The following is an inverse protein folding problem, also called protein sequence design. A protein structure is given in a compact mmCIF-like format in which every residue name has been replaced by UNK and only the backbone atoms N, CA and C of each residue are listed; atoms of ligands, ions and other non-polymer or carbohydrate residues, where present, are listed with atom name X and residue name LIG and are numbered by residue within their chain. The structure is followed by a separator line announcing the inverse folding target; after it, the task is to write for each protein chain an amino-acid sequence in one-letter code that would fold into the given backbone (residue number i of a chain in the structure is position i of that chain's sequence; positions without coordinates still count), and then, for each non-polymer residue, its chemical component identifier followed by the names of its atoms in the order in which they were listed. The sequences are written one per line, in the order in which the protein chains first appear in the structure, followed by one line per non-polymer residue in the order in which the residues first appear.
data_IF_879036573218
#
_entry.id   IF_879036573218
#
_cell.length_a   1.000
_cell.length_b   1.000
_cell.length_c   1.000
_cell.angle_alpha   90.00
_cell.angle_beta   90.00
_cell.angle_gamma   90.00
#
_symmetry.space_group_name_H-M   'P 1'
#
loop_
_entity.id
_entity.type
_entity.pdbx_description
1 polymer ?
#
# COMPACT_ATOMS: atom_id res chain seq x y z
N UNK A 1 -18.06 -25.38 4.46
CA UNK A 1 -18.78 -26.61 4.33
C UNK A 1 -18.37 -26.84 2.20
N UNK A 2 -17.53 -28.25 2.65
CA UNK A 2 -17.02 -28.82 1.02
C UNK A 2 -17.93 -28.41 0.57
N UNK A 3 -17.76 -27.63 -0.49
CA UNK A 3 -18.29 -27.92 -2.06
C UNK A 3 -18.90 -28.64 -3.04
N UNK A 4 -18.17 -30.31 -2.29
CA UNK A 4 -18.64 -31.30 -2.56
C UNK A 4 -19.66 -31.98 -2.00
N UNK A 5 -19.41 -31.47 -0.30
CA UNK A 5 -20.51 -32.13 0.59
C UNK A 5 -22.13 -31.39 -0.20
N UNK A 6 -21.83 -30.24 -0.44
CA UNK A 6 -23.75 -29.37 -1.08
C UNK A 6 -23.89 -29.83 -1.91
N UNK A 7 -22.94 -30.48 -2.88
CA UNK A 7 -23.66 -30.92 -4.25
C UNK A 7 -24.19 -32.54 -3.93
N UNK A 8 -23.08 -33.33 -2.88
CA UNK A 8 -24.07 -34.56 -2.12
C UNK A 8 -25.48 -34.37 -1.71
N UNK A 9 -25.60 -33.44 -0.89
CA UNK A 9 -26.87 -33.16 -0.12
C UNK A 9 -28.19 -32.85 -1.60
N UNK A 10 -27.76 -31.45 -2.34
CA UNK A 10 -28.74 -31.44 -2.91
C UNK A 10 -29.14 -32.42 -4.41
N UNK A 11 -27.95 -33.37 -4.56
CA UNK A 11 -28.19 -34.41 -5.03
C UNK A 11 -29.00 -35.95 -4.37
N UNK A 12 -29.09 -36.08 -3.16
CA UNK A 12 -30.06 -36.97 -2.55
C UNK A 12 -31.33 -36.25 -2.15
N UNK A 13 -31.35 -35.07 -2.13
CA UNK A 13 -32.71 -34.63 -1.97
C UNK A 13 -33.47 -34.58 -2.94
N UNK A 14 -32.79 -34.54 -4.24
CA UNK A 14 -33.39 -34.66 -5.52
C UNK A 14 -34.00 -36.14 -6.32
N UNK A 15 -32.97 -36.58 -5.50
CA UNK A 15 -33.48 -38.29 -6.00
C UNK A 15 -34.75 -38.58 -4.55
N UNK A 16 -34.58 -38.14 -3.60
CA UNK A 16 -35.67 -38.92 -2.76
C UNK A 16 -37.06 -39.18 -3.41
N UNK A 17 -37.54 -38.02 -3.83
CA UNK A 17 -38.95 -38.15 -4.30
C UNK A 17 -39.12 -39.28 -5.03
N UNK A 18 -38.15 -39.38 -6.24
CA UNK A 18 -37.80 -40.07 -7.29
C UNK A 18 -38.01 -41.99 -6.85
N UNK A 19 -37.28 -42.55 -5.66
CA UNK A 19 -36.63 -43.51 -5.40
C UNK A 19 -38.72 -43.95 -4.25
N UNK A 20 -38.68 -42.71 -3.77
CA UNK A 20 -40.15 -43.14 -2.88
C UNK A 20 -40.99 -43.24 -3.53
N UNK A 21 -41.59 -42.58 -4.96
CA UNK A 21 -42.32 -42.90 -5.87
C UNK A 21 -42.03 -44.48 -6.12
N UNK A 22 -40.50 -44.46 -7.15
CA UNK A 22 -40.53 -46.16 -7.57
C UNK A 22 -40.54 -47.44 -6.26
N UNK A 23 -40.44 -47.22 -5.27
CA UNK A 23 -40.73 -48.26 -3.92
C UNK A 23 -41.90 -48.19 -3.84
N UNK A 24 -43.16 -47.30 -3.88
CA UNK A 24 -44.60 -47.35 -3.42
C UNK A 24 -44.97 -48.20 -5.27
N UNK A 25 -44.63 -47.95 -5.81
CA UNK A 25 -44.84 -48.29 -7.51
C UNK A 25 -44.48 -49.52 -8.21
N UNK A 26 -43.47 -50.08 -7.16
CA UNK A 26 -42.61 -50.95 -7.87
C UNK A 26 -42.89 -52.19 -8.60
N UNK A 27 -44.63 -52.30 -8.24
CA UNK A 27 -45.16 -53.95 -8.21
C UNK A 27 -46.39 -53.66 -9.20
N UNK A 28 -46.31 -52.17 -10.13
CA UNK A 28 -46.90 -51.89 -10.84
C UNK A 28 -46.83 -51.83 -12.63
N UNK A 29 -47.27 -51.79 -13.41
CA UNK A 29 -46.85 -51.95 -14.91
C UNK A 29 -46.98 -50.30 -15.55
N UNK A 30 -45.98 -50.17 -15.93
CA UNK A 30 -45.78 -48.28 -16.57
C UNK A 30 -46.88 -48.15 -16.98
N UNK A 31 -47.70 -47.26 -16.61
CA UNK A 31 -48.50 -46.31 -17.02
C UNK A 31 -48.71 -45.51 -18.45
N UNK A 32 -49.63 -46.45 -19.16
CA UNK A 32 -49.78 -45.54 -20.41
C UNK A 32 -50.85 -44.26 -20.53
N UNK A 33 -51.27 -43.88 -19.28
CA UNK A 33 -51.98 -42.80 -19.30
C UNK A 33 -51.32 -41.80 -19.19
N UNK A 34 -51.93 -40.80 -19.70
CA UNK A 34 -50.71 -39.24 -19.74
C UNK A 34 -51.04 -38.45 -18.04
N UNK A 35 -52.35 -38.74 -17.91
CA UNK A 35 -52.70 -38.45 -16.55
C UNK A 35 -52.00 -38.57 -15.32
N UNK A 36 -51.46 -39.87 -15.64
CA UNK A 36 -50.61 -40.46 -14.55
C UNK A 36 -48.96 -39.77 -14.17
N UNK A 37 -48.74 -39.24 -15.28
CA UNK A 37 -47.18 -38.70 -15.68
C UNK A 37 -47.66 -37.10 -15.24
N UNK A 38 -48.78 -36.74 -15.72
CA UNK A 38 -48.86 -35.13 -14.81
C UNK A 38 -48.78 -35.36 -13.49
N UNK A 39 -49.93 -36.31 -13.00
CA UNK A 39 -49.65 -36.01 -11.18
C UNK A 39 -48.32 -36.05 -10.48
N UNK A 40 -47.63 -37.12 -11.69
CA UNK A 40 -46.42 -37.58 -11.25
C UNK A 40 -45.66 -36.43 -11.00
N UNK A 41 -45.35 -35.63 -12.29
CA UNK A 41 -44.88 -34.30 -12.19
C UNK A 41 -44.79 -33.27 -11.63
N UNK A 42 -46.55 -33.48 -10.98
CA UNK A 42 -47.03 -32.24 -9.96
C UNK A 42 -46.43 -32.70 -8.53
N UNK A 43 -46.01 -33.81 -8.05
CA UNK A 43 -45.55 -33.80 -7.06
C UNK A 43 -44.27 -34.05 -7.07
N UNK A 44 -43.58 -34.11 -7.65
CA UNK A 44 -42.15 -33.89 -7.98
C UNK A 44 -41.83 -32.26 -8.10
N UNK A 45 -42.59 -32.08 -8.83
CA UNK A 45 -42.49 -30.35 -9.01
C UNK A 45 -42.83 -30.09 -7.79
N UNK A 46 -44.09 -30.26 -6.87
CA UNK A 46 -44.48 -29.74 -5.78
C UNK A 46 -43.47 -29.43 -4.54
N UNK A 47 -42.74 -30.82 -4.33
CA UNK A 47 -41.74 -30.77 -3.62
C UNK A 47 -40.37 -30.92 -3.58
N UNK A 48 -39.60 -30.82 -5.07
CA UNK A 48 -38.45 -30.25 -5.15
C UNK A 48 -38.78 -28.35 -5.15
N UNK A 49 -39.20 -27.91 -5.49
CA UNK A 49 -39.15 -26.56 -5.50
C UNK A 49 -39.17 -25.59 -4.86
N UNK A 50 -39.87 -25.87 -3.83
CA UNK A 50 -39.72 -25.30 -2.22
C UNK A 50 -38.15 -25.55 -1.82
N UNK A 51 -37.87 -26.86 -2.01
CA UNK A 51 -36.39 -27.08 -1.21
C UNK A 51 -35.21 -27.03 -1.76
N UNK A 52 -35.15 -26.73 -3.49
CA UNK A 52 -34.63 -26.19 -4.09
C UNK A 52 -34.28 -24.54 -3.96
N UNK A 53 -35.87 -23.76 -3.93
CA UNK A 53 -35.94 -22.13 -3.69
C UNK A 53 -35.57 -22.19 -2.15
N UNK A 54 -35.42 -23.01 -1.50
CA UNK A 54 -34.50 -23.00 0.25
C UNK A 54 -33.32 -22.74 -0.23
N UNK A 55 -32.44 -23.99 -0.34
CA UNK A 55 -31.02 -24.18 -0.88
C UNK A 55 -30.48 -22.61 -1.68
N UNK A 56 -31.14 -22.42 -2.87
CA UNK A 56 -30.82 -21.08 -2.81
C UNK A 56 -30.81 -19.96 -2.90
N UNK A 57 -32.18 -19.81 -1.87
CA UNK A 57 -31.61 -18.90 -1.04
C UNK A 57 -30.80 -18.35 -0.03
N UNK A 58 -30.16 -19.93 0.77
CA UNK A 58 -28.85 -20.49 1.35
C UNK A 58 -27.72 -19.66 0.95
N UNK A 59 -27.70 -19.99 -0.59
CA UNK A 59 -26.58 -19.64 -1.77
C UNK A 59 -26.60 -18.45 -1.81
N UNK A 60 -27.95 -17.75 -1.46
CA UNK A 60 -27.75 -16.44 -1.63
C UNK A 60 -27.20 -15.36 -0.49
N UNK A 61 -27.93 -15.78 0.80
CA UNK A 61 -27.22 -15.43 2.07
C UNK A 61 -25.73 -15.87 2.15
N UNK A 62 -24.93 -17.02 1.40
CA UNK A 62 -23.51 -16.81 1.64
C UNK A 62 -23.12 -16.10 1.19
N UNK A 63 -23.40 -16.06 0.02
CA UNK A 63 -22.56 -15.08 -0.93
C UNK A 63 -22.89 -13.88 -0.53
N UNK A 64 -23.98 -13.44 0.32
CA UNK A 64 -24.10 -11.66 0.67
C UNK A 64 -22.96 -11.72 1.55
N UNK A 65 -22.90 -12.61 2.63
CA UNK A 65 -21.87 -12.72 3.73
C UNK A 65 -20.30 -12.77 2.86
N UNK A 66 -20.45 -13.17 2.03
CA UNK A 66 -18.74 -13.29 1.49
C UNK A 66 -18.45 -11.82 0.98
N UNK A 67 -19.77 -11.65 0.51
CA UNK A 67 -19.44 -9.65 -0.67
C UNK A 67 -19.24 -8.91 0.58
N UNK A 68 -19.92 -9.22 1.71
CA UNK A 68 -19.74 -7.91 2.62
C UNK A 68 -18.63 -7.79 3.50
N UNK A 69 -18.09 -9.46 3.54
CA UNK A 69 -16.73 -9.12 4.26
C UNK A 69 -15.15 -8.63 3.08
N UNK A 70 -15.59 -8.76 1.84
CA UNK A 70 -15.00 -8.56 0.47
C UNK A 70 -14.86 -7.23 0.67
N UNK A 71 -16.05 -6.54 0.56
CA UNK A 71 -16.60 -5.20 0.24
C UNK A 71 -15.87 -4.52 2.00
N UNK A 72 -15.93 -4.85 2.74
CA UNK A 72 -15.19 -4.11 3.93
C UNK A 72 -13.50 -4.45 3.97
N UNK A 73 -13.34 -5.53 3.37
CA UNK A 73 -11.29 -5.27 3.16
C UNK A 73 -11.20 -4.33 1.98
N UNK A 74 -11.69 -4.77 1.03
CA UNK A 74 -11.66 -3.37 -0.58
C UNK A 74 -11.74 -2.34 0.37
N UNK A 75 -12.99 -1.41 1.02
CA UNK A 75 -12.71 -0.13 2.06
C UNK A 75 -11.82 -0.07 2.78
N UNK A 76 -10.86 -0.97 3.59
CA UNK A 76 -9.90 -0.37 4.45
C UNK A 76 -8.75 -0.09 3.37
N UNK A 77 -8.62 -1.31 2.44
CA UNK A 77 -7.50 -0.93 1.62
C UNK A 77 -7.25 0.19 0.64
N UNK A 78 -8.48 0.67 0.05
CA UNK A 78 -8.44 1.84 -0.21
C UNK A 78 -8.48 3.33 0.19
N UNK A 79 -9.12 3.03 1.91
CA UNK A 79 -8.65 4.35 2.81
C UNK A 79 -6.86 4.11 3.22
N UNK A 80 -6.35 3.14 3.33
CA UNK A 80 -5.06 2.58 3.25
C UNK A 80 -4.08 3.73 2.15
N UNK A 81 -4.93 3.12 1.17
CA UNK A 81 -3.71 4.02 -0.57
C UNK A 81 -4.22 5.27 -0.13
N UNK A 82 -5.19 5.83 -0.08
CA UNK A 82 -5.68 7.53 0.18
C UNK A 82 -5.02 7.93 1.18
N UNK A 83 -4.46 7.68 2.24
CA UNK A 83 -3.45 7.53 3.22
C UNK A 83 -2.01 7.96 2.92
N UNK A 84 -1.90 6.78 2.03
CA UNK A 84 -0.61 6.69 1.89
C UNK A 84 -0.63 7.75 0.55
N UNK A 85 -1.32 8.00 -0.33
CA UNK A 85 -1.35 8.94 -1.71
C UNK A 85 -1.42 10.74 -0.57
N UNK A 86 -2.02 10.76 0.09
CA UNK A 86 -2.18 12.46 0.60
C UNK A 86 -0.84 12.06 1.81
N UNK A 87 0.10 11.10 2.25
CA UNK A 87 1.02 11.50 2.62
C UNK A 87 2.37 11.98 2.12
N UNK A 88 2.55 10.73 0.67
CA UNK A 88 3.37 11.21 -0.31
C UNK A 88 3.20 12.63 -0.59
N UNK A 89 1.73 12.87 -1.26
CA UNK A 89 1.43 14.53 -1.51
C UNK A 89 1.99 15.22 -0.45
N UNK A 90 2.16 14.88 0.51
CA UNK A 90 2.05 15.99 1.93
C UNK A 90 3.64 16.64 1.96
N UNK A 91 4.18 14.92 2.00
CA UNK A 91 5.71 15.55 1.92
C UNK A 91 6.24 16.00 0.71
N UNK A 92 5.81 15.92 -0.82
CA UNK A 92 6.20 16.66 -1.66
C UNK A 92 6.00 18.37 -1.36
N UNK A 93 4.82 18.48 -0.85
CA UNK A 93 4.37 19.91 -0.75
C UNK A 93 5.03 20.71 0.01
N UNK A 94 5.63 19.87 1.39
CA UNK A 94 6.60 21.02 2.15
C UNK A 94 7.76 21.17 1.45
N UNK A 95 8.34 20.10 0.41
CA UNK A 95 9.93 20.27 0.20
C UNK A 95 9.51 21.67 -1.16
N UNK A 96 8.33 21.66 -2.02
CA UNK A 96 7.66 22.53 -2.47
C UNK A 96 7.24 24.08 -2.04
N UNK A 97 6.56 24.25 -1.05
CA UNK A 97 7.13 25.26 0.12
C UNK A 97 8.03 25.97 0.56
N UNK A 98 8.96 24.96 1.00
CA UNK A 98 10.45 25.20 1.21
C UNK A 98 10.97 25.99 0.12
N UNK A 99 10.94 25.23 -0.97
CA UNK A 99 12.02 25.39 -1.95
C UNK A 99 11.52 26.57 -3.49
N UNK A 100 10.38 26.83 -3.41
CA UNK A 100 9.49 27.82 -4.06
C UNK A 100 9.58 26.64 -5.26
N UNK A 101 8.80 25.55 -5.23
CA UNK A 101 8.82 24.53 -5.78
C UNK A 101 10.49 24.08 -6.99
N UNK A 102 11.28 23.79 -6.09
CA UNK A 102 12.84 23.57 -6.54
C UNK A 102 13.00 25.20 -7.30
N UNK A 103 13.01 26.31 -7.41
CA UNK A 103 13.41 27.34 -7.80
C UNK A 103 14.33 28.05 -7.07
N UNK A 104 13.97 28.09 -6.03
CA UNK A 104 15.23 28.59 -4.99
C UNK A 104 16.17 27.85 -4.89
N UNK A 105 17.41 27.64 -4.75
CA UNK A 105 18.68 27.37 -4.55
C UNK A 105 18.92 27.09 -2.56
N UNK A 106 18.11 28.03 -1.86
CA UNK A 106 18.17 27.70 -1.15
C UNK A 106 16.64 28.14 -0.34
N UNK A 107 16.32 27.67 1.11
CA UNK A 107 14.94 27.81 1.57
C UNK A 107 14.36 29.00 1.46
N UNK A 108 13.59 29.19 1.66
CA UNK A 108 12.61 30.76 1.34
C UNK A 108 12.48 31.16 3.04
N UNK A 109 13.41 32.06 2.99
CA UNK A 109 13.34 33.41 4.24
C UNK A 109 12.19 33.40 5.04
N UNK A 110 10.96 32.87 5.33
CA UNK A 110 9.62 33.18 5.56
C UNK A 110 9.48 32.05 7.01
N UNK A 111 8.83 32.77 8.04
CA UNK A 111 8.82 32.40 9.43
C UNK A 111 7.73 31.04 9.04
N UNK A 112 6.86 31.48 8.37
CA UNK A 112 5.19 30.79 8.33
C UNK A 112 5.81 29.67 6.73
N UNK A 113 6.67 30.53 5.56
CA UNK A 113 7.30 28.67 5.05
C UNK A 113 7.38 27.97 6.07
N UNK A 114 8.41 28.34 7.05
CA UNK A 114 9.31 27.03 8.01
C UNK A 114 8.38 26.71 8.79
N UNK A 115 7.46 27.03 8.97
CA UNK A 115 6.17 26.88 9.81
C UNK A 115 5.20 26.17 9.41
N UNK A 116 4.77 26.09 8.24
CA UNK A 116 3.86 25.12 7.37
C UNK A 116 5.00 23.99 6.46
N UNK A 117 6.08 24.19 6.35
CA UNK A 117 6.67 22.94 6.03
C UNK A 117 7.13 22.42 7.10
N UNK A 118 7.64 22.44 8.18
CA UNK A 118 7.26 21.73 9.59
C UNK A 118 5.95 20.91 10.18
N UNK A 119 4.59 21.71 9.66
CA UNK A 119 3.59 21.21 9.95
C UNK A 119 3.06 19.96 8.89
N UNK A 120 3.23 20.28 7.62
CA UNK A 120 3.67 18.99 6.29
C UNK A 120 4.01 17.95 7.18
N UNK A 121 5.18 18.11 7.35
CA UNK A 121 6.08 16.77 7.44
C UNK A 121 6.06 15.77 8.79
N UNK A 122 5.24 16.81 9.19
CA UNK A 122 4.33 16.17 10.65
C UNK A 122 3.28 15.38 10.31
N UNK A 123 2.28 16.05 9.42
CA UNK A 123 1.21 15.67 9.09
C UNK A 123 1.34 14.21 8.33
N UNK A 124 2.27 14.20 7.36
CA UNK A 124 2.77 13.11 6.61
C UNK A 124 3.06 11.96 7.39
N UNK A 125 4.03 12.42 8.63
CA UNK A 125 4.24 11.10 9.54
C UNK A 125 3.30 10.64 10.24
N UNK A 126 1.70 11.47 10.45
CA UNK A 126 0.90 11.45 11.32
C UNK A 126 0.07 10.19 10.08
N UNK A 127 0.20 10.68 9.05
CA UNK A 127 -0.52 9.92 7.81
C UNK A 127 -0.26 8.61 7.82
N UNK A 128 1.11 8.23 7.86
CA UNK A 128 2.15 7.28 7.46
C UNK A 128 1.59 6.05 9.07
N UNK A 129 1.38 6.73 9.97
CA UNK A 129 1.52 6.09 11.37
C UNK A 129 -0.06 5.49 10.95
N UNK A 130 -1.07 6.40 9.90
CA UNK A 130 -2.59 5.40 10.67
C UNK A 130 -2.72 4.56 9.22
N UNK A 131 -1.36 3.77 8.45
CA UNK A 131 -1.14 2.68 7.44
C UNK A 131 -1.15 1.44 8.39
N UNK A 132 -1.92 0.93 8.22
CA UNK A 132 -1.83 -0.59 9.10
C UNK A 132 -0.79 -1.24 8.88
N UNK A 133 -0.16 -2.33 9.62
CA UNK A 133 1.16 -3.19 9.34
C UNK A 133 0.94 -4.04 8.15
N UNK A 134 -0.15 -4.57 8.27
CA UNK A 134 -0.44 -5.95 7.19
C UNK A 134 -0.22 -5.09 5.72
N UNK A 135 0.15 -3.80 5.20
CA UNK A 135 -0.11 -3.61 3.72
C UNK A 135 1.30 -2.73 3.98
N UNK A 136 2.44 -4.05 4.33
CA UNK A 136 3.69 -4.17 4.01
C UNK A 136 4.11 -3.05 2.41
N UNK A 137 3.33 -3.28 1.46
CA UNK A 137 3.31 -2.54 0.41
C UNK A 137 3.48 -1.13 0.36
N UNK A 138 2.39 -0.82 0.55
CA UNK A 138 1.68 0.73 1.22
C UNK A 138 3.26 1.42 1.58
N UNK A 139 3.66 0.96 2.86
CA UNK A 139 4.37 1.14 3.80
C UNK A 139 5.60 1.65 3.00
N UNK A 140 6.44 0.32 2.77
CA UNK A 140 7.28 0.33 1.84
C UNK A 140 7.08 1.72 0.67
N UNK A 141 6.71 1.77 -0.32
CA UNK A 141 6.53 2.76 -1.14
C UNK A 141 6.38 4.51 -0.18
N UNK A 142 5.32 4.52 0.67
CA UNK A 142 5.94 5.51 1.59
C UNK A 142 6.74 5.95 2.04
N UNK A 143 7.97 5.02 2.39
CA UNK A 143 9.44 5.11 2.64
C UNK A 143 10.33 5.48 2.00
N UNK A 144 10.03 4.48 0.45
CA UNK A 144 10.50 5.24 -0.33
C UNK A 144 10.69 6.90 -1.20
N UNK A 145 9.43 7.16 -0.59
CA UNK A 145 9.09 8.66 -1.25
C UNK A 145 9.96 9.34 -0.02
N UNK A 146 9.44 9.10 0.77
CA UNK A 146 10.18 9.83 2.03
C UNK A 146 11.53 10.14 1.65
N UNK A 147 12.49 8.95 1.95
CA UNK A 147 13.98 8.69 1.45
C UNK A 147 14.05 9.80 0.37
N UNK A 148 13.28 9.65 -0.95
CA UNK A 148 13.79 10.90 -1.86
C UNK A 148 13.62 11.91 -1.93
N UNK A 149 12.51 12.66 -0.85
CA UNK A 149 12.54 13.69 -0.37
C UNK A 149 13.13 14.42 0.29
N UNK A 150 13.59 13.52 1.19
CA UNK A 150 14.55 13.71 2.06
C UNK A 150 16.12 13.91 1.90
N UNK A 151 16.65 13.19 0.65
CA UNK A 151 17.62 13.61 -0.01
C UNK A 151 17.64 15.14 -0.75
N UNK A 152 15.98 15.43 -1.22
CA UNK A 152 16.10 16.61 -1.72
C UNK A 152 16.45 17.40 -0.56
N UNK A 153 15.40 17.66 0.04
CA UNK A 153 15.61 18.69 1.71
C UNK A 153 17.11 18.54 2.35
N UNK A 154 17.98 17.46 2.46
CA UNK A 154 19.25 17.32 2.23
C UNK A 154 20.05 18.03 1.48
N UNK A 155 19.89 18.15 0.47
CA UNK A 155 20.76 19.04 -1.05
C UNK A 155 20.24 20.64 -0.81
N UNK A 156 19.02 20.74 -0.16
CA UNK A 156 18.68 22.48 -0.19
C UNK A 156 18.92 22.93 0.88
N UNK A 157 19.36 22.09 1.87
CA UNK A 157 19.94 22.67 3.24
C UNK A 157 21.15 22.01 3.85
N UNK A 158 22.21 21.24 2.46
CA UNK A 158 23.21 21.55 2.43
C UNK A 158 23.79 21.16 3.92
N UNK A 159 23.33 20.91 5.04
CA UNK A 159 24.09 21.08 6.36
C UNK A 159 25.28 20.62 6.86
N UNK A 160 25.71 20.26 5.89
CA UNK A 160 27.13 19.60 6.06
C UNK A 160 28.84 20.74 5.44
N UNK A 161 27.89 21.55 4.76
CA UNK A 161 28.51 22.89 3.55
C UNK A 161 28.83 24.34 4.96
N UNK A 162 29.81 24.04 5.28
CA UNK A 162 30.40 25.74 6.25
C UNK A 162 29.97 26.98 5.27
N UNK A 163 29.53 26.96 4.22
CA UNK A 163 29.29 28.30 3.28
C UNK A 163 27.80 28.19 3.31
N UNK A 164 26.99 27.27 3.44
CA UNK A 164 25.47 26.97 3.71
C UNK A 164 24.54 28.46 4.04
N UNK A 165 23.48 28.90 3.42
CA UNK A 165 22.79 30.18 4.38
C UNK A 165 22.47 29.36 5.76
N UNK A 166 22.50 28.15 6.58
CA UNK A 166 22.77 27.98 7.84
C UNK A 166 24.15 28.44 8.49
N UNK A 167 25.16 28.83 7.90
CA UNK A 167 25.84 29.09 8.80
C UNK A 167 25.93 31.32 9.02
N UNK A 168 24.75 31.68 8.01
CA UNK A 168 24.39 32.67 8.15
C UNK A 168 23.08 32.95 9.36
N UNK A 169 23.47 33.72 10.80
CA UNK A 169 22.36 34.19 11.69
C UNK A 169 21.66 35.18 11.49
N UNK A 170 21.85 36.23 10.01
CA UNK A 170 21.11 37.08 9.68
C UNK A 170 19.55 36.19 9.14
N UNK A 171 20.12 35.03 8.37
CA UNK A 171 19.14 34.21 7.50
C UNK A 171 17.98 33.88 8.38
N UNK A 172 18.23 33.88 9.72
CA UNK A 172 17.22 33.46 10.52
C UNK A 172 16.18 34.38 11.57
N UNK A 173 17.10 35.38 11.54
CA UNK A 173 16.48 36.67 12.33
C UNK A 173 16.12 37.73 11.36
N UNK A 174 15.98 37.41 10.47
CA UNK A 174 15.25 38.43 9.40
C UNK A 174 14.45 38.36 8.22
N UNK A 175 13.55 38.09 8.99
CA UNK A 175 12.66 37.05 7.64
C UNK A 175 12.08 38.22 6.56
N UNK A 176 11.88 38.04 5.18
CA UNK A 176 11.25 39.01 4.15
C UNK A 176 10.44 39.45 3.99
N UNK A 177 9.57 39.27 4.64
CA UNK A 177 8.25 39.29 5.01
C UNK A 177 8.09 40.42 6.67
N UNK A 178 8.11 41.56 6.25
CA UNK A 178 8.73 42.63 7.73
C UNK A 178 7.22 42.32 8.95
N UNK A 179 6.34 41.79 8.40
CA UNK A 179 5.25 41.01 9.78
C UNK A 179 5.28 39.86 10.30
N UNK A 180 6.64 38.94 9.58
CA UNK A 180 6.42 37.40 9.70
C UNK A 180 7.52 37.23 10.67
N UNK A 181 8.46 38.35 11.31
CA UNK A 181 9.27 37.68 12.67
C UNK A 181 10.11 36.61 12.25
N UNK A 182 11.13 36.14 13.21
CA UNK A 182 11.91 35.46 13.38
C UNK A 182 11.62 34.07 12.87
N UNK A 183 12.50 33.56 12.11
CA UNK A 183 11.96 32.30 12.10
C UNK A 183 11.99 31.07 13.18
N UNK A 184 10.95 30.21 13.16
CA UNK A 184 10.62 29.94 14.69
C UNK A 184 11.46 28.22 14.97
N UNK A 185 11.40 28.09 15.80
CA UNK A 185 13.09 27.02 16.16
C UNK A 185 12.43 25.82 16.19
N UNK A 186 11.24 25.67 16.41
CA UNK A 186 10.65 24.08 16.13
C UNK A 186 10.57 23.92 15.32
N UNK A 187 9.93 24.73 14.32
CA UNK A 187 10.40 24.43 12.21
C UNK A 187 11.55 23.90 11.95
N UNK A 188 12.55 24.41 12.27
CA UNK A 188 13.82 24.22 12.75
C UNK A 188 14.16 22.89 12.79
N UNK A 189 14.05 22.77 14.28
CA UNK A 189 14.03 21.45 14.96
C UNK A 189 13.03 20.17 13.81
N UNK A 190 12.50 20.69 12.96
CA UNK A 190 11.61 19.17 12.96
C UNK A 190 12.16 19.30 11.49
N UNK A 191 12.47 20.34 10.91
CA UNK A 191 13.23 20.07 9.54
C UNK A 191 14.51 19.61 9.42
N UNK A 192 15.12 19.55 10.23
CA UNK A 192 16.51 19.69 10.72
C UNK A 192 16.51 17.78 10.89
N UNK A 193 15.74 17.44 11.97
CA UNK A 193 15.34 16.43 12.15
C UNK A 193 15.10 15.09 11.37
N UNK A 194 14.44 15.97 10.07
CA UNK A 194 13.51 15.05 9.20
C UNK A 194 14.57 14.82 8.36
N UNK A 195 15.70 15.61 8.56
CA UNK A 195 17.09 15.53 7.20
C UNK A 195 17.98 14.44 7.62
N UNK A 196 18.43 14.36 9.06
CA UNK A 196 19.24 13.63 9.70
C UNK A 196 18.93 12.15 10.15
N UNK A 197 17.70 11.86 9.96
CA UNK A 197 17.17 10.50 10.75
C UNK A 197 16.31 9.52 9.23
N UNK A 198 17.20 8.35 9.90
CA UNK A 198 16.73 7.56 9.40
C UNK A 198 17.45 6.07 9.49
N UNK A 199 17.52 5.67 11.37
CA UNK A 199 18.62 4.83 11.42
C UNK A 199 17.56 3.41 11.70
N UNK A 200 16.37 3.53 11.33
CA UNK A 200 15.49 2.21 11.61
C UNK A 200 14.77 1.61 10.24
N UNK A 201 15.59 2.05 9.35
CA UNK A 201 15.51 1.68 7.84
C UNK A 201 16.47 0.49 7.34
N UNK A 202 16.39 -0.63 7.00
CA UNK A 202 17.10 -1.26 6.66
C UNK A 202 17.80 -0.63 5.15
N UNK A 203 18.69 -0.51 5.05
CA UNK A 203 19.45 0.37 3.73
C UNK A 203 19.26 -0.83 3.06
N UNK A 204 18.61 -0.80 1.59
CA UNK A 204 18.54 -2.30 0.50
C UNK A 204 20.09 -2.06 -0.05
N UNK A 205 21.35 -1.02 0.25
CA UNK A 205 22.45 -1.68 0.01
C UNK A 205 23.46 -2.12 0.57
N UNK A 206 22.90 -2.29 1.98
CA UNK A 206 23.48 -3.34 2.67
C UNK A 206 23.72 -5.12 2.49
N UNK A 207 22.91 -5.83 1.42
CA UNK A 207 22.70 -6.58 0.68
C UNK A 207 23.43 -6.90 -0.45
N UNK A 208 23.95 -5.98 -1.01
CA UNK A 208 24.87 -6.02 -2.37
C UNK A 208 25.93 -6.30 -2.00
N UNK A 209 26.24 -7.33 -2.81
CA UNK A 209 28.06 -8.14 -2.66
C UNK A 209 28.86 -6.73 -3.00
N UNK A 210 29.87 -6.30 -3.05
CA UNK A 210 31.58 -5.85 -3.04
C UNK A 210 31.89 -6.06 -4.77
N UNK A 211 32.00 -5.20 -5.73
CA UNK A 211 32.67 -5.81 -6.97
C UNK A 211 34.09 -6.55 -6.64
N UNK A 212 34.40 -7.73 -7.52
CA UNK A 212 35.24 -8.64 -7.07
C UNK A 212 36.18 -7.92 -8.33
N UNK A 213 37.66 -8.51 -8.09
CA UNK A 213 38.58 -7.87 -8.97
C UNK A 213 38.68 -8.44 -10.29
N UNK A 214 37.93 -9.48 -10.93
CA UNK A 214 37.66 -10.02 -12.48
C UNK A 214 36.61 -9.20 -12.83
N UNK A 215 34.99 -8.57 -11.85
CA UNK A 215 34.43 -7.96 -12.35
C UNK A 215 34.65 -5.87 -12.71
N UNK A 216 35.78 -5.79 -12.02
CA UNK A 216 36.08 -4.57 -12.05
C UNK A 216 37.57 -4.42 -13.47
N UNK A 217 38.17 -5.60 -13.88
CA UNK A 217 38.67 -6.04 -14.89
C UNK A 217 37.93 -5.36 -16.44
N UNK A 218 36.97 -6.42 -16.36
CA UNK A 218 35.93 -6.34 -17.42
C UNK A 218 35.52 -4.57 -17.93
N UNK A 219 35.34 -4.29 -16.71
CA UNK A 219 34.96 -2.71 -16.93
C UNK A 219 35.24 -2.14 -18.17
N UNK A 220 34.15 -1.22 -18.74
CA UNK A 220 34.58 -0.40 -20.28
C UNK A 220 35.48 0.64 -20.73
N UNK A 221 36.29 0.41 -21.73
CA UNK A 221 37.50 1.57 -21.56
C UNK A 221 37.13 2.96 -21.07
N UNK A 222 35.36 3.57 -21.22
CA UNK A 222 35.86 4.62 -20.66
C UNK A 222 35.03 4.94 -19.25
N UNK A 223 35.42 3.95 -18.24
CA UNK A 223 35.13 3.83 -16.91
C UNK A 223 36.45 3.86 -16.37
N UNK A 224 37.86 4.39 -16.79
CA UNK A 224 39.28 4.14 -16.18
C UNK A 224 38.90 5.19 -14.85
N UNK A 225 38.70 5.75 -14.85
CA UNK A 225 38.41 6.42 -13.30
C UNK A 225 37.65 5.68 -12.40
N UNK A 226 36.63 4.98 -12.51
CA UNK A 226 35.98 4.00 -11.89
C UNK A 226 36.82 3.63 -11.57
N UNK A 227 37.14 2.39 -12.23
CA UNK A 227 37.97 1.14 -12.24
C UNK A 227 38.91 1.31 -11.23
N UNK A 228 40.17 3.03 -11.27
CA UNK A 228 41.24 3.00 -10.74
C UNK A 228 41.06 3.12 -8.86
N UNK A 229 39.74 4.05 -9.21
CA UNK A 229 38.96 4.17 -7.80
C UNK A 229 39.12 2.82 -6.85
N UNK A 230 37.91 1.93 -7.58
CA UNK A 230 37.56 0.86 -6.88
C UNK A 230 38.99 -0.32 -6.43
N UNK A 231 39.78 -0.57 -7.51
CA UNK A 231 40.92 -1.11 -7.43
C UNK A 231 42.27 -0.95 -6.08
N UNK A 232 42.01 1.12 -5.84
CA UNK A 232 42.21 1.66 -4.70
C UNK A 232 41.88 1.45 -3.26
N UNK A 233 40.72 1.47 -3.63
CA UNK A 233 39.51 0.52 -2.40
C UNK A 233 40.19 -0.81 -1.88
N UNK A 234 40.31 -1.81 -2.68
CA UNK A 234 40.54 -2.91 -2.50
C UNK A 234 42.04 -3.16 -1.59
N UNK A 235 42.65 -2.58 -2.14
CA UNK A 235 44.54 -2.73 -2.24
C UNK A 235 44.40 -1.88 -0.26
N UNK A 236 43.35 -1.17 0.19
CA UNK A 236 43.01 -0.57 1.48
C UNK A 236 42.29 -1.70 2.45
N UNK A 237 42.21 -2.84 1.99
CA UNK A 237 41.50 -3.97 3.22
C UNK A 237 41.89 -4.86 2.95
N UNK A 238 43.11 -4.83 2.11
CA UNK A 238 44.17 -6.21 2.85
C UNK A 238 45.39 -5.54 4.17
#
# INVERSE_FOLDING_TARGET
MNKTLIAIIVFVLAITPFVFWSLQFSSGDISNQTSDWSNFGSFVGGTLSPVLAFISFLGLLATLQSQEKENKRSKKHEESKIYCDHAINTIALSYNTLSDNGKSPVPIQDRLVWLTTARLILSAKSLYGSIPESESSLRRLYIGEEEFWRMAFYKLLDPHNPDSFSANQEYFINSKNRLSGEIEKRSIKVIYDFVECSDDTIDPMWDIEYYTPEEIEEMRVGQRGLKKFLLSKLQRRQ
#
